data_IF_182319287930
#
_entry.id   IF_182319287930
#
_cell.length_a   1.000
_cell.length_b   1.000
_cell.length_c   1.000
_cell.angle_alpha   90.00
_cell.angle_beta   90.00
_cell.angle_gamma   90.00
#
_symmetry.space_group_name_H-M   'P 1'
#
loop_
_entity.id
_entity.type
_entity.pdbx_description
1 polymer ?
#
# COMPACT_ATOMS: atom_id res chain seq x y z
N UNK A 1 25.79 19.27 -14.48
CA UNK A 1 25.50 18.17 -13.33
C UNK A 1 24.30 17.41 -13.72
N UNK A 2 24.41 16.16 -13.72
CA UNK A 2 23.52 15.12 -14.11
C UNK A 2 22.52 15.39 -13.02
N UNK A 3 21.31 15.46 -13.46
CA UNK A 3 20.07 15.01 -12.21
C UNK A 3 19.81 13.70 -11.68
N UNK A 4 20.24 13.31 -12.81
CA UNK A 4 19.98 11.55 -12.13
C UNK A 4 20.90 10.80 -10.80
N UNK A 5 22.02 11.73 -11.27
CA UNK A 5 23.17 11.79 -9.74
C UNK A 5 23.18 12.78 -8.74
N UNK A 6 22.04 13.53 -8.78
CA UNK A 6 22.12 14.55 -8.04
C UNK A 6 22.03 14.57 -6.72
N UNK A 7 22.54 14.98 -5.25
CA UNK A 7 21.48 15.25 -4.06
C UNK A 7 20.87 15.72 -4.08
N UNK A 8 20.32 16.81 -4.96
CA UNK A 8 18.51 17.00 -5.51
C UNK A 8 17.48 16.56 -5.88
N UNK A 9 17.89 15.41 -5.99
CA UNK A 9 16.95 14.30 -7.22
C UNK A 9 16.94 13.26 -5.72
N UNK A 10 18.15 13.07 -4.73
CA UNK A 10 17.54 12.21 -3.29
C UNK A 10 17.21 12.49 -2.17
N UNK A 11 17.04 14.04 -1.97
CA UNK A 11 16.01 15.19 -1.42
C UNK A 11 14.81 14.93 -1.68
N UNK A 12 14.81 15.09 -3.08
CA UNK A 12 13.39 14.95 -3.73
C UNK A 12 12.66 13.24 -3.14
N UNK A 13 13.29 12.24 -3.23
CA UNK A 13 13.03 11.14 -2.88
C UNK A 13 12.49 11.29 -1.57
N UNK A 14 13.48 11.94 -0.81
CA UNK A 14 13.23 11.48 0.85
C UNK A 14 12.01 12.21 1.49
N UNK A 15 12.16 13.94 0.53
CA UNK A 15 11.01 14.56 0.90
C UNK A 15 9.56 13.65 0.61
N UNK A 16 9.54 13.21 -0.48
CA UNK A 16 8.66 12.65 -0.45
C UNK A 16 8.21 11.16 0.02
N UNK A 17 8.62 10.82 0.41
CA UNK A 17 8.88 9.46 1.76
C UNK A 17 8.34 10.30 3.05
N UNK A 18 8.64 11.15 3.31
CA UNK A 18 8.31 12.09 4.48
C UNK A 18 6.94 12.71 4.45
N UNK A 19 6.28 13.05 3.49
CA UNK A 19 5.11 13.14 3.19
C UNK A 19 3.86 12.08 3.39
N UNK A 20 4.73 11.07 2.38
CA UNK A 20 3.61 9.92 2.36
C UNK A 20 3.30 9.44 3.29
N UNK A 21 4.46 9.41 4.69
CA UNK A 21 4.36 8.85 6.06
C UNK A 21 3.96 9.72 6.80
N UNK A 22 3.47 10.97 6.51
CA UNK A 22 3.24 12.28 7.24
C UNK A 22 1.68 12.14 7.21
N UNK A 23 1.22 11.83 5.60
CA UNK A 23 -0.02 11.49 5.30
C UNK A 23 -0.98 10.34 5.64
N UNK A 24 -0.52 9.52 5.62
CA UNK A 24 -0.87 7.79 6.66
C UNK A 24 -0.80 8.00 7.97
N UNK A 25 0.26 8.79 8.39
CA UNK A 25 0.13 8.98 10.02
C UNK A 25 -1.11 9.92 10.46
N UNK A 26 -1.07 11.23 9.46
CA UNK A 26 -2.57 11.93 9.92
C UNK A 26 -3.59 11.12 9.91
N UNK A 27 -3.53 10.39 9.08
CA UNK A 27 -5.18 9.84 8.74
C UNK A 27 -5.37 8.93 10.04
N UNK A 28 -4.48 8.01 10.86
CA UNK A 28 -5.04 7.46 11.88
C UNK A 28 -5.07 8.17 12.94
N UNK A 29 -4.36 9.05 13.44
CA UNK A 29 -4.78 9.77 14.53
C UNK A 29 -6.18 10.92 14.17
N UNK A 30 -6.13 10.67 13.09
CA UNK A 30 -8.03 11.31 12.46
C UNK A 30 -8.82 10.46 12.99
N UNK A 31 -8.61 8.66 12.89
CA UNK A 31 -9.22 7.63 13.27
C UNK A 31 -9.51 7.58 14.77
N UNK A 32 -7.94 8.04 15.79
CA UNK A 32 -8.45 7.90 16.88
C UNK A 32 -9.42 8.97 17.56
N UNK A 33 -8.67 10.54 16.82
CA UNK A 33 -9.33 11.29 17.49
C UNK A 33 -10.66 11.47 17.85
N UNK A 34 -11.47 10.84 16.54
CA UNK A 34 -12.63 10.36 16.26
C UNK A 34 -13.67 9.53 16.94
N UNK A 35 -12.53 8.85 17.33
CA UNK A 35 -12.83 7.89 18.73
C UNK A 35 -13.13 8.21 19.75
N UNK A 36 -12.08 9.31 19.88
CA UNK A 36 -12.27 9.64 21.29
C UNK A 36 -13.57 11.30 21.34
N UNK A 37 -14.00 11.56 20.48
CA UNK A 37 -15.24 12.30 20.08
C UNK A 37 -14.38 13.93 19.66
N UNK A 38 -13.39 14.06 19.31
CA UNK A 38 -12.37 15.29 18.86
C UNK A 38 -12.88 15.43 17.49
N UNK A 39 -13.90 15.57 17.05
CA UNK A 39 -14.29 15.77 15.98
C UNK A 39 -13.11 17.10 15.23
N UNK A 40 -13.23 18.24 15.77
CA UNK A 40 -12.64 19.06 15.35
C UNK A 40 -11.11 18.95 15.29
N UNK A 41 -10.25 17.96 15.76
CA UNK A 41 -9.12 17.51 15.55
C UNK A 41 -8.97 16.38 14.66
N UNK A 42 -9.84 15.53 14.37
CA UNK A 42 -9.95 14.50 13.67
C UNK A 42 -9.96 15.08 11.86
N UNK A 43 -10.88 16.50 11.94
CA UNK A 43 -10.86 17.04 10.84
C UNK A 43 -9.62 17.66 10.07
N UNK A 44 -8.99 18.33 11.44
CA UNK A 44 -7.74 19.28 10.82
C UNK A 44 -6.89 17.86 10.83
N UNK A 45 -6.49 16.65 11.33
CA UNK A 45 -5.64 16.17 10.72
C UNK A 45 -5.61 15.48 9.38
N UNK A 46 -6.98 14.96 9.41
CA UNK A 46 -7.52 14.91 7.43
C UNK A 46 -6.89 15.76 6.75
N UNK A 47 -7.34 17.42 6.90
CA UNK A 47 -7.15 18.55 6.24
C UNK A 47 -5.45 18.41 6.06
N UNK A 48 -4.81 18.05 6.76
CA UNK A 48 -3.63 18.07 6.76
C UNK A 48 -3.06 17.02 5.74
N UNK A 49 -3.74 15.44 6.07
CA UNK A 49 -3.53 14.70 5.31
C UNK A 49 -3.43 14.55 3.47
N UNK A 50 -4.30 15.50 3.40
CA UNK A 50 -4.64 16.54 2.08
C UNK A 50 -3.65 16.76 1.96
N UNK A 51 -3.03 17.69 2.50
CA UNK A 51 -2.20 18.75 1.74
C UNK A 51 -0.53 17.99 2.08
N UNK A 52 -0.35 16.69 2.98
CA UNK A 52 0.85 16.21 2.72
C UNK A 52 1.00 15.29 1.17
N UNK A 53 -0.57 15.04 1.14
CA UNK A 53 -0.75 14.07 -0.14
C UNK A 53 -0.56 15.07 -1.67
N UNK A 54 -0.63 16.17 -1.70
CA UNK A 54 -0.18 17.09 -2.63
C UNK A 54 1.10 17.19 -2.75
N UNK A 55 1.83 17.79 -1.29
CA UNK A 55 3.38 17.97 -1.24
C UNK A 55 4.18 16.85 -1.85
N UNK A 56 3.70 15.58 -1.32
CA UNK A 56 3.97 14.25 -1.92
C UNK A 56 4.02 14.28 -3.25
N UNK A 57 3.17 14.63 -4.07
CA UNK A 57 2.60 14.44 -4.88
C UNK A 57 3.81 15.33 -6.36
N UNK A 58 3.68 16.70 -5.38
CA UNK A 58 5.02 18.14 -6.47
C UNK A 58 6.53 17.05 -6.24
N UNK A 59 6.63 16.02 -4.98
CA UNK A 59 8.20 15.85 -5.29
C UNK A 59 8.25 14.31 -6.29
N UNK A 60 7.02 13.74 -6.16
CA UNK A 60 7.04 12.31 -6.56
C UNK A 60 7.65 12.81 -8.25
N UNK A 61 6.70 13.81 -8.99
CA UNK A 61 6.44 14.34 -10.25
C UNK A 61 7.49 14.49 -10.55
N UNK A 62 8.44 15.09 -9.84
CA UNK A 62 10.06 15.77 -10.14
C UNK A 62 11.12 14.69 -10.50
N UNK A 63 11.02 13.46 -9.56
CA UNK A 63 11.91 12.58 -8.98
C UNK A 63 11.78 11.26 -9.87
N UNK A 64 10.69 10.81 -9.70
CA UNK A 64 10.14 9.84 -11.00
C UNK A 64 9.22 10.13 -12.05
N UNK A 65 8.05 10.89 -12.08
CA UNK A 65 7.33 11.07 -12.97
C UNK A 65 5.90 10.44 -12.76
N UNK A 66 4.56 10.93 -13.20
CA UNK A 66 3.74 10.25 -13.60
C UNK A 66 3.29 10.15 -14.71
N UNK A 67 3.84 8.73 -15.08
CA UNK A 67 4.16 8.37 -16.95
C UNK A 67 3.08 7.72 -17.74
N UNK A 68 3.15 7.13 -18.89
CA UNK A 68 2.01 6.33 -19.05
C UNK A 68 1.15 5.35 -18.36
N UNK A 69 -0.09 5.41 -18.75
CA UNK A 69 -0.83 4.56 -18.08
C UNK A 69 0.03 2.76 -18.07
N UNK A 70 0.97 2.45 -18.93
CA UNK A 70 1.68 1.69 -19.33
C UNK A 70 3.06 1.51 -18.69
N UNK A 71 3.90 2.46 -18.55
CA UNK A 71 4.69 2.47 -17.76
C UNK A 71 4.34 2.33 -16.62
N UNK A 72 3.42 3.77 -15.73
CA UNK A 72 2.78 3.34 -14.44
C UNK A 72 3.00 1.84 -13.80
N UNK A 73 2.19 1.10 -14.80
CA UNK A 73 1.72 -0.48 -14.54
C UNK A 73 2.96 -1.36 -14.14
N UNK A 74 3.81 -0.87 -15.24
CA UNK A 74 5.24 -1.41 -15.22
C UNK A 74 5.88 -1.63 -13.70
N UNK A 75 5.83 -0.24 -13.33
CA UNK A 75 6.60 0.41 -12.07
C UNK A 75 5.66 -0.15 -10.98
N UNK A 76 4.20 -0.20 -10.76
CA UNK A 76 3.80 -0.63 -9.80
C UNK A 76 3.85 -2.38 -9.74
N UNK A 77 3.86 -3.00 -11.04
CA UNK A 77 4.18 -4.53 -10.89
C UNK A 77 5.65 -4.70 -10.22
N UNK A 78 6.36 -3.88 -10.60
CA UNK A 78 7.86 -4.20 -9.79
C UNK A 78 8.15 -3.79 -8.40
N UNK A 79 6.94 -2.78 -8.02
CA UNK A 79 7.10 -2.47 -6.98
C UNK A 79 6.24 -3.47 -5.97
N UNK A 80 5.22 -4.32 -6.66
CA UNK A 80 4.35 -5.22 -5.61
C UNK A 80 5.40 -6.74 -5.39
N UNK A 81 5.74 -6.61 -6.99
CA UNK A 81 6.64 -7.99 -7.10
C UNK A 81 8.06 -7.75 -5.89
N UNK A 82 8.44 -6.96 -5.82
CA UNK A 82 9.84 -6.81 -4.94
C UNK A 82 9.21 -6.72 -3.23
N UNK A 83 8.04 -6.42 -3.33
CA UNK A 83 7.63 -6.73 -1.85
C UNK A 83 7.16 -7.96 -1.53
N UNK A 84 6.26 -8.80 -2.20
CA UNK A 84 5.82 -9.94 -2.59
C UNK A 84 6.96 -11.15 -2.41
N UNK A 85 8.05 -11.02 -3.06
CA UNK A 85 9.01 -12.15 -3.15
C UNK A 85 10.25 -11.85 -2.39
N UNK A 86 10.66 -10.77 -2.64
CA UNK A 86 12.23 -10.28 -1.54
C UNK A 86 11.85 -9.76 -0.23
N UNK A 87 10.92 -8.04 -0.32
CA UNK A 87 11.39 -7.39 1.17
C UNK A 87 10.70 -8.12 2.11
N UNK A 88 8.85 -8.83 1.81
CA UNK A 88 8.20 -9.04 3.23
C UNK A 88 8.91 -10.54 3.56
N UNK A 89 9.69 -11.49 2.37
CA UNK A 89 9.46 -13.02 2.77
C UNK A 89 11.21 -12.39 3.79
N UNK A 90 12.44 -11.74 3.19
CA UNK A 90 13.05 -11.09 4.46
C UNK A 90 12.79 -11.28 5.79
N UNK A 91 11.99 -9.97 6.02
CA UNK A 91 11.16 -9.52 6.76
C UNK A 91 10.93 -10.39 7.91
N UNK A 92 9.93 -11.09 7.09
CA UNK A 92 9.33 -12.31 8.05
C UNK A 92 10.30 -13.48 8.77
N UNK A 93 11.78 -13.65 8.21
CA UNK A 93 12.56 -14.52 7.99
C UNK A 93 13.26 -13.88 9.67
N UNK A 94 14.05 -12.75 9.02
CA UNK A 94 14.58 -11.90 10.30
C UNK A 94 13.74 -12.11 12.00
N UNK A 95 12.41 -11.52 11.57
CA UNK A 95 11.05 -11.50 12.44
C UNK A 95 11.04 -12.99 13.50
N UNK A 96 11.05 -14.00 12.72
CA UNK A 96 11.50 -15.48 13.20
C UNK A 96 12.63 -15.77 13.83
N UNK A 97 13.78 -15.52 13.31
CA UNK A 97 14.85 -15.36 14.02
C UNK A 97 15.03 -14.87 15.36
N UNK A 98 14.53 -13.68 15.44
CA UNK A 98 14.61 -12.96 16.62
C UNK A 98 13.00 -13.16 17.52
N UNK A 99 12.65 -14.02 17.17
CA UNK A 99 11.05 -14.44 18.10
C UNK A 99 10.19 -13.83 17.89
N UNK A 100 9.88 -12.81 17.20
CA UNK A 100 8.70 -12.22 16.45
C UNK A 100 7.92 -12.85 15.63
N UNK A 101 6.66 -14.13 16.21
CA UNK A 101 6.46 -15.00 15.40
C UNK A 101 5.12 -14.38 14.74
N UNK A 102 4.44 -13.58 15.53
CA UNK A 102 3.30 -12.79 15.80
C UNK A 102 3.42 -11.58 13.92
N UNK A 103 4.51 -11.24 14.52
CA UNK A 103 5.27 -9.95 12.93
C UNK A 103 5.66 -10.80 12.00
N UNK A 104 5.81 -12.28 12.36
CA UNK A 104 6.49 -12.84 11.35
C UNK A 104 5.53 -13.65 10.01
N UNK A 105 4.55 -13.85 10.62
CA UNK A 105 2.80 -14.17 10.05
C UNK A 105 2.50 -12.87 9.49
N UNK A 106 2.63 -11.67 10.43
CA UNK A 106 1.81 -10.56 9.78
C UNK A 106 2.43 -10.37 7.95
N UNK A 107 4.03 -10.10 8.19
CA UNK A 107 4.51 -10.39 6.90
C UNK A 107 4.75 -11.15 5.63
N UNK A 108 4.27 -12.01 6.57
CA UNK A 108 4.09 -13.37 5.05
C UNK A 108 2.55 -12.96 4.85
N UNK A 109 1.32 -12.82 5.01
CA UNK A 109 0.29 -12.68 5.27
C UNK A 109 0.28 -11.33 4.03
N UNK A 110 0.84 -10.35 4.37
CA UNK A 110 0.30 -8.89 3.87
C UNK A 110 1.56 -9.30 2.72
N UNK A 111 2.74 -10.10 2.45
CA UNK A 111 3.40 -10.43 1.21
C UNK A 111 2.35 -10.80 0.10
N UNK A 112 1.46 -11.97 0.64
CA UNK A 112 0.15 -12.43 -0.43
C UNK A 112 -0.80 -11.53 -0.83
N UNK A 113 -1.17 -10.48 0.30
CA UNK A 113 -1.56 -9.21 -0.15
C UNK A 113 -1.11 -8.49 -1.59
N UNK A 114 0.18 -8.23 -1.21
CA UNK A 114 0.68 -7.60 -2.50
C UNK A 114 0.97 -8.67 -4.16
N UNK A 115 1.28 -9.59 -3.78
CA UNK A 115 1.19 -10.56 -4.63
C UNK A 115 -0.18 -10.38 -5.57
N UNK A 116 -1.34 -10.56 -4.49
CA UNK A 116 -2.71 -9.88 -5.24
C UNK A 116 -2.90 -8.63 -5.78
N UNK A 117 -1.78 -7.79 -5.80
CA UNK A 117 -1.86 -6.42 -6.21
C UNK A 117 -0.92 -6.69 -7.56
N UNK A 118 0.37 -7.52 -7.56
CA UNK A 118 0.83 -7.70 -9.08
C UNK A 118 -0.13 -8.08 -9.73
N UNK A 119 -0.78 -9.31 -9.31
CA UNK A 119 -1.62 -10.18 -10.34
C UNK A 119 -2.70 -9.42 -10.85
N UNK A 120 -3.47 -8.20 -10.54
CA UNK A 120 -4.26 -7.23 -10.84
C UNK A 120 -3.60 -6.33 -11.73
N UNK A 121 -2.67 -5.67 -11.71
CA UNK A 121 -1.72 -4.69 -12.58
C UNK A 121 -1.37 -5.31 -13.45
N UNK A 122 -0.66 -6.77 -13.49
CA UNK A 122 -0.61 -7.40 -14.49
C UNK A 122 -1.53 -8.02 -15.61
N UNK A 123 -3.15 -7.90 -15.22
CA UNK A 123 -3.81 -8.21 -15.55
C UNK A 123 -4.10 -7.09 -16.71
N UNK A 124 -4.52 -5.74 -16.19
CA UNK A 124 -4.53 -4.67 -16.51
C UNK A 124 -3.67 -4.62 -17.73
N UNK A 125 -2.36 -4.70 -17.33
CA UNK A 125 -1.35 -4.69 -18.46
C UNK A 125 -1.33 -5.51 -19.70
N UNK A 126 -2.23 -6.42 -19.54
CA UNK A 126 -2.18 -7.78 -20.47
C UNK A 126 -3.67 -7.38 -21.46
N UNK A 127 -4.33 -6.31 -20.95
CA UNK A 127 -5.83 -5.69 -21.62
C UNK A 127 -7.10 -5.79 -20.95
N UNK A 128 -7.04 -6.51 -19.74
CA UNK A 128 -8.19 -6.20 -18.96
C UNK A 128 -8.36 -5.09 -18.59
N UNK A 129 -9.73 -5.06 -18.70
CA UNK A 129 -10.67 -4.03 -18.27
C UNK A 129 -11.43 -4.07 -16.90
N UNK A 130 -11.46 -4.93 -16.13
CA UNK A 130 -11.80 -5.00 -14.88
C UNK A 130 -10.90 -6.51 -14.11
N UNK A 131 -11.30 -5.54 -12.42
CA UNK A 131 -10.30 -6.81 -11.65
C UNK A 131 -10.81 -8.14 -11.43
N UNK A 132 -10.42 -9.10 -11.42
CA UNK A 132 -10.63 -10.33 -11.73
C UNK A 132 -10.62 -10.82 -10.37
N UNK A 133 -11.41 -10.09 -9.64
CA UNK A 133 -11.67 -11.31 -8.13
C UNK A 133 -12.78 -11.06 -7.86
N UNK A 134 -13.38 -12.43 -7.21
CA UNK A 134 -14.54 -12.93 -6.85
C UNK A 134 -15.07 -11.97 -5.31
N UNK A 135 -13.85 -12.01 -4.66
CA UNK A 135 -14.06 -11.37 -3.12
C UNK A 135 -13.19 -10.81 -2.88
N UNK A 136 -12.96 -9.82 -1.94
CA UNK A 136 -12.16 -8.59 -1.05
C UNK A 136 -12.05 -8.73 0.23
N UNK A 137 -11.47 -8.27 1.14
CA UNK A 137 -11.35 -8.03 2.26
C UNK A 137 -11.55 -6.53 2.01
N UNK A 138 -12.56 -5.80 2.53
CA UNK A 138 -12.76 -4.36 2.63
C UNK A 138 -11.96 -3.63 3.08
N UNK A 139 -10.73 -4.25 4.24
CA UNK A 139 -10.39 -3.60 4.92
C UNK A 139 -8.80 -3.57 4.71
N UNK A 140 -8.42 -4.79 4.56
CA UNK A 140 -6.54 -5.12 4.05
C UNK A 140 -6.75 -5.37 2.88
N UNK A 141 -7.36 -5.19 1.65
CA UNK A 141 -7.10 -5.84 0.38
C UNK A 141 -7.03 -7.33 -0.13
N UNK A 142 -6.98 -7.81 1.18
CA UNK A 142 -6.90 -9.30 0.82
C UNK A 142 -7.81 -9.85 -0.21
N UNK A 143 -7.50 -10.66 -1.72
CA UNK A 143 -8.26 -11.16 -2.70
C UNK A 143 -7.61 -12.57 -2.09
N UNK A 144 -9.49 -13.16 -3.04
CA UNK A 144 -9.57 -14.52 -2.73
C UNK A 144 -10.34 -14.85 -3.96
N UNK A 145 -10.52 -15.99 -4.86
CA UNK A 145 -10.87 -16.51 -5.64
C UNK A 145 -11.79 -17.56 -6.15
N UNK A 146 -11.79 -18.32 -4.98
CA UNK A 146 -12.39 -19.61 -4.64
C UNK A 146 -14.23 -19.68 -4.85
N UNK A 147 -14.53 -20.44 -5.02
CA UNK A 147 -16.15 -20.35 -4.70
C UNK A 147 -16.99 -19.90 -3.69
N UNK A 148 -16.09 -19.61 -2.39
CA UNK A 148 -17.15 -19.34 -1.45
C UNK A 148 -16.18 -18.28 -0.91
N UNK A 149 -16.53 -17.25 -0.33
CA UNK A 149 -15.65 -16.14 0.62
C UNK A 149 -15.48 -16.86 1.67
N UNK A 150 -14.34 -16.53 2.45
CA UNK A 150 -13.77 -17.13 3.66
C UNK A 150 -15.10 -16.01 4.94
N UNK A 151 -15.34 -17.04 5.75
CA UNK A 151 -16.47 -16.32 7.27
C UNK A 151 -15.11 -15.22 7.81
N UNK A 152 -14.04 -15.47 7.65
CA UNK A 152 -13.45 -13.73 8.26
C UNK A 152 -12.12 -13.95 7.14
N UNK A 153 -11.29 -12.77 7.55
CA UNK A 153 -10.33 -12.45 6.25
C UNK A 153 -8.90 -13.54 7.31
N UNK A 154 -8.36 -14.02 5.99
CA UNK A 154 -6.80 -14.99 6.90
C UNK A 154 -5.96 -13.98 7.09
N UNK A 155 -6.35 -12.72 7.06
CA UNK A 155 -4.64 -12.18 7.24
C UNK A 155 -5.68 -10.78 8.40
N UNK A 156 -6.44 -10.27 8.56
CA UNK A 156 -6.92 -9.57 9.30
C UNK A 156 -7.68 -9.81 10.13
N UNK A 157 -8.66 -10.80 10.01
CA UNK A 157 -9.19 -11.50 11.04
C UNK A 157 -10.47 -11.07 11.67
N UNK A 158 -11.02 -9.78 10.85
CA UNK A 158 -11.99 -8.78 11.53
C UNK A 158 -13.17 -8.53 10.34
N UNK A 159 -12.59 -8.89 9.37
CA UNK A 159 -13.89 -8.51 8.75
C UNK A 159 -14.17 -10.01 7.64
N UNK A 160 -15.69 -9.63 7.32
CA UNK A 160 -16.11 -11.08 6.41
C UNK A 160 -15.67 -10.51 5.03
N UNK A 161 -14.97 -11.15 3.74
CA UNK A 161 -14.69 -11.12 2.61
C UNK A 161 -15.72 -10.88 2.29
N UNK A 162 -15.76 -9.58 1.40
CA UNK A 162 -17.30 -9.15 0.22
C UNK A 162 -17.22 -9.89 -1.14
N UNK A 163 -18.10 -10.08 -1.96
CA UNK A 163 -18.01 -10.16 -3.06
C UNK A 163 -17.32 -8.80 -4.09
N UNK A 164 -16.94 -8.59 -4.62
CA UNK A 164 -16.59 -7.63 -5.75
C UNK A 164 -17.73 -7.43 -7.17
N UNK A 165 -18.82 -6.63 -6.71
CA UNK A 165 -19.52 -6.30 -8.28
C UNK A 165 -19.43 -4.85 -8.55
#
# INVERSE_FOLDING_TARGET
>A
MDFKNSKTKENLKTAFTGEAMARCKYMYYAEKARAEGMEGLALAYEKASRNEHEHGKLWFERYHGILSKEENLKDAIAGETYESEDMYINFAKVAKEEGFNDIAMLFEHVAKIEEGHKNMFSEFLDGSSEVNTKWQCPKCGYMHNDSKAPKNCPVCEQYRVGGIN
#
